data_IF_597853828451
#
_entry.id   IF_597853828451
#
_cell.length_a   1.000
_cell.length_b   1.000
_cell.length_c   1.000
_cell.angle_alpha   90.00
_cell.angle_beta   90.00
_cell.angle_gamma   90.00
#
_symmetry.space_group_name_H-M   'P 1'
#
loop_
_entity.id
_entity.type
_entity.pdbx_description
1 polymer ?
#
# COMPACT_ATOMS: atom_id res chain seq x y z
N UNK A 1 -33.22 14.16 -11.72
CA UNK A 1 -32.23 12.81 -11.76
C UNK A 1 -30.48 13.53 -11.79
N UNK A 2 -30.36 13.07 -10.79
CA UNK A 2 -28.75 13.73 -11.16
C UNK A 2 -27.92 12.31 -11.72
N UNK A 3 -27.16 12.86 -13.13
CA UNK A 3 -26.46 11.78 -13.84
C UNK A 3 -24.85 11.55 -13.07
N UNK A 4 -25.50 10.53 -12.36
CA UNK A 4 -23.56 9.68 -11.72
C UNK A 4 -22.44 9.50 -12.77
N UNK A 5 -21.63 10.57 -12.16
CA UNK A 5 -20.35 10.55 -12.67
C UNK A 5 -19.86 9.44 -12.99
N UNK A 6 -19.59 8.53 -14.17
CA UNK A 6 -19.48 7.19 -14.79
C UNK A 6 -17.19 8.14 -14.22
N UNK A 7 -16.70 7.55 -13.52
CA UNK A 7 -14.84 7.84 -13.09
C UNK A 7 -14.66 6.82 -14.47
N UNK A 8 -14.05 7.53 -15.46
CA UNK A 8 -13.23 6.76 -16.50
C UNK A 8 -11.67 6.74 -16.16
N UNK A 9 -11.54 5.48 -15.52
CA UNK A 9 -9.97 5.54 -15.50
C UNK A 9 -9.93 3.66 -14.79
N UNK A 10 -8.77 3.27 -15.06
CA UNK A 10 -8.40 1.87 -15.23
C UNK A 10 -7.41 1.81 -13.34
N UNK A 11 -7.55 0.80 -12.50
CA UNK A 11 -6.56 0.43 -11.51
C UNK A 11 -5.21 -0.10 -12.07
N UNK A 12 -4.16 0.05 -11.45
CA UNK A 12 -3.13 -0.26 -12.01
C UNK A 12 -2.42 -0.69 -10.61
N UNK A 13 -1.90 -1.90 -11.19
CA UNK A 13 -1.33 -2.70 -9.79
C UNK A 13 -0.19 -2.03 -9.49
N UNK A 14 0.99 -1.97 -10.31
CA UNK A 14 2.30 -1.27 -9.79
C UNK A 14 2.57 -0.16 -8.77
N UNK A 15 1.64 0.85 -9.19
CA UNK A 15 1.83 2.12 -8.44
C UNK A 15 0.42 2.18 -7.60
N UNK A 16 -0.78 1.59 -7.80
CA UNK A 16 -1.68 1.70 -7.06
C UNK A 16 -2.87 3.21 -7.68
N UNK A 17 -2.50 3.61 -8.28
CA UNK A 17 -3.21 4.41 -8.94
C UNK A 17 -4.85 4.39 -10.07
N UNK A 18 -5.69 5.15 -9.90
CA UNK A 18 -6.33 4.98 -11.19
C UNK A 18 -6.08 5.92 -11.82
N UNK A 19 -6.11 5.62 -13.32
CA UNK A 19 -5.43 6.32 -14.52
C UNK A 19 -6.23 6.25 -15.62
N UNK A 20 -6.50 7.12 -16.54
CA UNK A 20 -7.41 7.28 -17.91
C UNK A 20 -6.88 5.82 -18.70
N UNK A 21 -7.61 5.53 -19.87
CA UNK A 21 -7.39 4.41 -20.67
C UNK A 21 -6.11 4.72 -21.35
N UNK A 22 -5.99 5.75 -21.41
CA UNK A 22 -4.65 6.42 -22.67
C UNK A 22 -3.22 5.75 -21.89
N UNK A 23 -3.05 5.92 -20.64
CA UNK A 23 -1.78 5.47 -20.09
C UNK A 23 -1.47 4.70 -19.64
N UNK A 24 -2.16 3.43 -20.55
CA UNK A 24 -1.86 2.01 -20.65
C UNK A 24 -2.15 1.76 -21.82
N UNK A 25 -0.74 0.52 -22.08
CA UNK A 25 -0.56 0.30 -23.57
C UNK A 25 -1.21 -1.12 -23.26
N UNK A 26 -1.82 -1.19 -24.69
CA UNK A 26 -3.15 -2.30 -24.92
C UNK A 26 -2.49 -3.86 -24.14
N UNK A 27 -1.45 -4.18 -24.85
CA UNK A 27 -0.55 -5.20 -23.90
C UNK A 27 -0.43 -4.70 -22.43
N UNK A 28 -0.32 -3.95 -21.95
CA UNK A 28 -0.07 -3.01 -20.40
C UNK A 28 -1.64 -3.30 -19.52
N UNK A 29 -2.43 -2.97 -20.83
CA UNK A 29 -4.10 -3.25 -20.08
C UNK A 29 -4.43 -3.96 -19.16
N UNK A 30 -4.09 -5.33 -20.25
CA UNK A 30 -4.28 -6.54 -19.42
C UNK A 30 -3.95 -7.09 -18.17
N UNK A 31 -2.39 -6.49 -18.21
CA UNK A 31 -1.80 -6.71 -17.32
C UNK A 31 -2.19 -5.94 -15.90
N UNK A 32 -2.39 -4.74 -16.05
CA UNK A 32 -2.98 -3.39 -14.88
C UNK A 32 -1.39 -2.83 -14.64
N UNK A 33 -0.99 -2.41 -16.11
CA UNK A 33 0.38 -2.08 -15.71
C UNK A 33 0.79 -0.97 -16.81
N UNK A 34 0.53 0.58 -16.51
CA UNK A 34 0.76 1.53 -17.38
C UNK A 34 2.13 1.58 -17.87
N UNK A 35 1.97 2.70 -19.18
CA UNK A 35 3.19 2.96 -19.91
C UNK A 35 4.51 3.37 -18.92
N UNK A 36 4.26 3.90 -17.92
CA UNK A 36 5.39 4.91 -17.75
C UNK A 36 5.94 3.72 -16.78
N UNK A 37 5.43 2.57 -16.41
CA UNK A 37 6.04 0.84 -15.14
C UNK A 37 6.01 0.32 -16.47
N UNK A 38 5.20 0.14 -17.47
CA UNK A 38 5.95 -0.95 -18.31
C UNK A 38 7.42 -0.60 -18.92
N UNK A 39 8.19 0.14 -18.56
CA UNK A 39 9.52 1.00 -18.94
C UNK A 39 10.35 0.64 -17.39
N UNK A 40 9.91 -0.12 -16.14
CA UNK A 40 10.59 -0.07 -15.22
C UNK A 40 10.94 -1.73 -14.99
N UNK A 41 12.18 -1.94 -14.65
CA UNK A 41 13.31 -3.16 -14.25
C UNK A 41 11.68 -4.24 -13.46
N UNK A 42 12.10 -5.35 -13.90
CA UNK A 42 11.06 -6.39 -12.84
C UNK A 42 11.34 -6.70 -11.17
N UNK A 43 12.45 -6.15 -10.95
CA UNK A 43 12.68 -5.92 -9.17
C UNK A 43 12.31 -4.52 -9.08
N UNK A 44 12.04 -3.48 -9.69
CA UNK A 44 11.97 -2.08 -9.30
C UNK A 44 10.01 -2.15 -9.20
N UNK A 45 9.57 -2.89 -9.77
CA UNK A 45 8.18 -3.27 -10.16
C UNK A 45 7.99 -3.93 -8.99
N UNK A 46 8.02 -5.14 -8.88
CA UNK A 46 8.14 -6.15 -7.20
C UNK A 46 8.40 -5.45 -6.10
N UNK A 47 9.53 -3.93 -5.93
CA UNK A 47 9.53 -3.46 -5.13
C UNK A 47 8.21 -2.96 -4.72
N UNK A 48 8.06 -2.23 -5.89
CA UNK A 48 6.46 -0.95 -5.65
C UNK A 48 5.38 -1.64 -5.12
N UNK A 49 5.24 -2.77 -5.79
CA UNK A 49 3.95 -3.84 -5.26
C UNK A 49 3.85 -3.84 -4.08
N UNK A 50 5.33 -4.85 -3.49
CA UNK A 50 5.92 -4.94 -1.87
C UNK A 50 5.46 -4.06 -1.01
N UNK A 51 5.52 -2.62 -1.64
CA UNK A 51 5.46 -1.13 -0.72
C UNK A 51 4.15 -0.73 -0.64
N UNK A 52 3.17 -1.01 -1.46
CA UNK A 52 1.84 -0.91 -1.83
C UNK A 52 1.27 -1.78 -1.00
N UNK A 53 1.81 -2.87 -1.02
CA UNK A 53 1.13 -3.83 0.14
C UNK A 53 1.39 -4.04 1.42
N UNK A 54 2.65 -3.47 1.94
CA UNK A 54 2.96 -2.92 3.19
C UNK A 54 1.80 -1.27 3.21
N UNK A 55 1.88 -0.77 2.69
CA UNK A 55 1.11 0.42 3.14
C UNK A 55 -0.40 0.11 2.86
N UNK A 56 -0.82 -0.74 2.64
CA UNK A 56 -2.37 -1.02 2.51
C UNK A 56 -2.98 -1.34 3.77
N UNK A 57 -1.97 -2.29 4.75
CA UNK A 57 -2.41 -2.22 5.93
C UNK A 57 -2.88 -1.04 7.16
N UNK A 58 -2.53 -0.10 6.22
CA UNK A 58 -2.78 1.04 7.43
C UNK A 58 -4.09 1.91 7.08
N UNK A 59 -4.81 1.34 5.92
CA UNK A 59 -5.87 1.52 5.70
C UNK A 59 -7.13 1.17 6.69
N UNK A 60 -6.53 0.34 7.86
CA UNK A 60 -7.83 -0.44 8.74
C UNK A 60 -6.94 -0.34 10.22
N UNK A 61 -7.82 0.29 11.07
CA UNK A 61 -6.92 0.40 12.44
C UNK A 61 -6.45 -0.51 13.53
N UNK A 62 -6.48 -1.88 12.65
CA UNK A 62 -5.63 -2.76 13.63
C UNK A 62 -5.54 -4.07 12.02
N UNK A 63 -4.08 -4.22 11.71
CA UNK A 63 -3.95 -5.05 10.76
C UNK A 63 -4.14 -6.48 11.32
N UNK A 64 -4.42 -7.59 10.72
CA UNK A 64 -4.59 -9.09 10.92
C UNK A 64 -3.30 -9.53 11.25
N UNK A 65 -3.52 -10.82 11.59
CA UNK A 65 -2.03 -11.63 12.35
C UNK A 65 -1.54 -11.88 10.61
N UNK A 66 -2.02 -12.09 9.62
CA UNK A 66 -1.68 -12.21 8.29
C UNK A 66 -0.95 -11.37 7.75
N UNK A 67 -1.61 -9.87 7.91
CA UNK A 67 -1.18 -8.48 7.55
C UNK A 67 0.05 -8.62 8.27
N UNK A 68 0.45 -8.75 9.29
CA UNK A 68 1.31 -8.33 10.29
C UNK A 68 2.70 -9.56 10.12
N UNK A 69 2.28 -10.72 9.78
CA UNK A 69 3.01 -12.04 9.59
C UNK A 69 3.94 -11.52 8.28
N UNK A 70 3.07 -11.11 6.81
CA UNK A 70 3.46 -10.43 6.03
C UNK A 70 4.57 -9.50 5.92
N UNK A 71 4.53 -8.49 6.90
CA UNK A 71 5.30 -6.83 6.77
C UNK A 71 6.56 -7.54 7.13
N UNK A 72 6.41 -8.53 8.51
CA UNK A 72 7.69 -9.34 9.36
C UNK A 72 8.53 -9.68 7.87
N UNK A 73 7.64 -10.40 6.95
CA UNK A 73 8.66 -11.12 5.57
C UNK A 73 9.26 -10.21 5.08
N UNK A 74 8.84 -9.09 4.70
CA UNK A 74 9.19 -7.94 4.04
C UNK A 74 10.35 -6.75 4.38
N UNK A 75 10.50 -7.24 5.96
CA UNK A 75 12.08 -6.61 6.82
C UNK A 75 12.82 -7.32 6.64
N UNK A 76 12.31 -8.59 6.03
CA UNK A 76 14.05 -9.60 5.90
C UNK A 76 14.50 -9.59 4.51
N UNK A 77 13.53 -8.78 3.35
CA UNK A 77 13.97 -8.82 2.03
C UNK A 77 14.96 -7.90 1.91
N UNK A 78 15.48 -8.58 0.32
CA UNK A 78 16.81 -8.18 -0.10
C UNK A 78 16.88 -6.69 -0.58
N UNK A 79 15.85 -6.19 -0.55
CA UNK A 79 15.51 -5.12 -1.21
C UNK A 79 15.71 -3.94 -0.12
N UNK A 80 16.80 -3.27 0.06
CA UNK A 80 16.91 -2.35 1.49
C UNK A 80 15.35 -1.31 1.66
N UNK A 81 15.26 -0.75 0.65
CA UNK A 81 13.73 0.45 0.47
C UNK A 81 12.32 -0.60 1.31
N UNK A 82 12.30 -1.88 0.63
CA UNK A 82 10.92 -2.31 1.19
C UNK A 82 11.32 -2.93 2.16
N UNK A 83 12.28 -3.13 2.99
CA UNK A 83 12.47 -3.51 4.21
C UNK A 83 12.41 -2.48 5.17
N UNK A 84 12.92 -1.06 5.24
CA UNK A 84 12.66 0.62 5.69
C UNK A 84 11.40 0.79 5.80
N UNK A 85 10.62 0.42 4.80
CA UNK A 85 9.09 0.92 4.82
C UNK A 85 8.00 -0.25 5.48
N UNK A 86 8.37 -2.00 5.53
CA UNK A 86 8.18 -2.86 6.16
C UNK A 86 8.05 -2.05 7.60
N UNK A 87 9.41 -2.04 8.36
CA UNK A 87 10.01 -1.82 9.96
C UNK A 87 8.87 0.16 10.23
N UNK A 88 8.92 0.76 9.09
CA UNK A 88 8.15 2.12 9.48
C UNK A 88 6.74 1.79 9.70
N UNK A 89 6.30 0.92 8.87
CA UNK A 89 4.90 0.48 8.89
C UNK A 89 4.46 -0.36 10.35
N UNK A 90 5.59 -1.40 10.31
CA UNK A 90 5.24 -2.39 11.69
C UNK A 90 5.16 -1.37 12.66
N UNK A 91 6.22 -0.30 13.30
CA UNK A 91 6.64 0.56 14.18
C UNK A 91 5.39 0.93 14.54
N UNK A 92 4.29 1.79 13.22
CA UNK A 92 3.25 2.13 13.61
C UNK A 92 2.04 1.55 14.76
N UNK A 93 2.00 0.56 14.17
CA UNK A 93 1.03 -0.44 15.12
C UNK A 93 1.97 -1.23 16.38
N UNK A 94 3.10 -1.28 16.69
CA UNK A 94 3.68 -1.63 17.76
C UNK A 94 3.90 -0.09 19.07
N UNK A 95 3.15 1.13 18.42
CA UNK A 95 2.90 2.42 19.71
C UNK A 95 2.96 1.92 20.34
N UNK A 96 2.86 1.64 22.02
CA UNK A 96 2.53 1.73 23.47
C UNK A 96 1.58 2.94 23.41
N UNK A 97 -0.05 2.29 23.10
CA UNK A 97 -1.10 3.24 24.14
C UNK A 97 0.03 4.03 25.00
N UNK A 98 0.55 5.31 25.39
CA UNK A 98 0.86 5.37 26.54
C UNK A 98 -0.49 6.02 27.05
N UNK A 99 -0.55 4.95 27.88
CA UNK A 99 -1.87 5.06 29.08
C UNK A 99 -1.80 6.41 30.17
N UNK A 100 -2.22 7.74 29.40
CA UNK A 100 -2.45 8.99 29.57
C UNK A 100 -3.72 9.43 29.59
N UNK A 101 -4.49 8.64 29.80
CA UNK A 101 -5.75 9.62 30.61
C UNK A 101 -6.50 9.20 31.71
N UNK A 102 -5.69 9.69 32.32
CA UNK A 102 -6.14 10.12 34.15
C UNK A 102 -7.70 10.29 33.71
N UNK A 103 -8.48 9.29 33.88
CA UNK A 103 -9.95 10.34 34.76
C UNK A 103 -9.87 10.23 35.97
N UNK A 104 -9.36 11.25 36.47
CA UNK A 104 -9.45 11.79 38.17
C UNK A 104 -11.34 11.36 38.75
N UNK A 105 -11.14 10.70 39.59
CA UNK A 105 -12.67 10.22 39.61
C UNK A 105 -12.84 12.11 40.71
N UNK A 106 -14.32 12.58 40.26
CA UNK A 106 -14.66 13.61 40.90
C UNK A 106 -15.80 13.06 41.67
N UNK A 107 -15.98 12.90 42.82
CA UNK A 107 -17.13 12.78 43.90
C UNK A 107 -17.53 11.30 44.28
#
# INVERSE_FOLDING_TARGET
MAKKKRYRGHFRKVCGSILPNEKFSGKGHAAHICKKCARKSKARKSEEIAIACIYSVLSYPKPSRDDRKMIENYTNSRSERVCSEALTVLATFTRPISSDEDFPNAD
#
